data_IF_303321507855
#
_entry.id   IF_303321507855
#
_cell.length_a   1.000
_cell.length_b   1.000
_cell.length_c   1.000
_cell.angle_alpha   90.00
_cell.angle_beta   90.00
_cell.angle_gamma   90.00
#
_symmetry.space_group_name_H-M   'P 1'
#
loop_
_entity.id
_entity.type
_entity.pdbx_description
1 polymer ?
#
# COMPACT_ATOMS: atom_id res chain seq x y z
N UNK A 1 25.79 -18.49 -11.30
CA UNK A 1 24.88 -18.66 -12.54
C UNK A 1 24.34 -17.47 -13.02
N UNK A 2 24.61 -17.13 -14.15
CA UNK A 2 23.83 -16.40 -14.58
C UNK A 2 22.94 -16.91 -15.29
N UNK A 3 21.57 -16.34 -14.49
CA UNK A 3 20.30 -17.48 -14.69
C UNK A 3 19.92 -16.88 -16.11
N UNK A 4 19.76 -18.02 -17.53
CA UNK A 4 19.72 -17.03 -18.74
C UNK A 4 17.88 -17.62 -18.62
N UNK A 5 17.50 -16.90 -19.29
CA UNK A 5 16.06 -16.31 -19.27
C UNK A 5 14.67 -17.43 -19.70
N UNK A 6 15.71 -18.65 -20.02
CA UNK A 6 14.84 -20.09 -19.94
C UNK A 6 14.45 -21.30 -19.44
N UNK A 7 15.12 -20.68 -17.85
CA UNK A 7 14.96 -21.90 -16.81
C UNK A 7 13.90 -21.42 -15.90
N UNK A 8 13.34 -20.83 -16.59
CA UNK A 8 11.41 -20.45 -15.65
C UNK A 8 11.17 -21.89 -16.56
N UNK A 9 10.66 -22.38 -15.39
CA UNK A 9 9.36 -23.64 -15.24
C UNK A 9 8.06 -23.00 -15.56
N UNK A 10 7.78 -23.82 -16.78
CA UNK A 10 6.39 -23.94 -18.04
C UNK A 10 5.00 -23.13 -16.97
N UNK A 11 5.62 -22.05 -16.57
CA UNK A 11 3.76 -21.18 -16.42
C UNK A 11 3.51 -20.60 -17.34
N UNK A 12 2.12 -20.46 -17.98
CA UNK A 12 2.09 -19.92 -18.75
C UNK A 12 2.21 -18.24 -18.57
N UNK A 13 2.99 -17.82 -19.33
CA UNK A 13 3.25 -16.37 -19.59
C UNK A 13 1.89 -15.79 -19.95
N UNK A 14 1.67 -14.86 -18.86
CA UNK A 14 0.67 -13.99 -18.61
C UNK A 14 1.08 -13.11 -20.14
N UNK A 15 -0.24 -12.92 -20.93
CA UNK A 15 -0.28 -12.36 -22.20
C UNK A 15 0.44 -10.71 -21.64
N UNK A 16 0.93 -10.26 -21.69
CA UNK A 16 1.41 -8.69 -21.76
C UNK A 16 0.52 -7.68 -22.64
N UNK A 17 -1.11 -7.14 -21.89
CA UNK A 17 -2.26 -6.27 -22.12
C UNK A 17 -1.72 -5.47 -21.58
N UNK A 18 -1.42 -4.98 -21.05
CA UNK A 18 -1.68 -3.87 -20.14
C UNK A 18 -0.30 -2.51 -20.31
N UNK A 19 -0.86 -1.94 -21.28
CA UNK A 19 -0.26 -0.20 -21.86
C UNK A 19 -0.16 0.88 -20.70
N UNK A 20 0.72 1.59 -20.77
CA UNK A 20 0.53 2.61 -19.29
C UNK A 20 -0.22 3.37 -19.20
N UNK A 21 -1.38 3.22 -19.34
CA UNK A 21 -3.14 3.51 -19.24
C UNK A 21 -3.32 2.84 -18.06
N UNK A 22 -3.41 1.69 -18.85
CA UNK A 22 -3.96 0.11 -17.51
C UNK A 22 -2.59 0.36 -16.54
N UNK A 23 -1.64 0.72 -16.38
CA UNK A 23 -0.76 0.19 -15.17
C UNK A 23 -1.55 1.84 -14.60
N UNK A 24 -1.33 2.55 -15.26
CA UNK A 24 -2.08 3.97 -14.50
C UNK A 24 -3.69 4.12 -13.77
N UNK A 25 -3.78 3.12 -14.01
CA UNK A 25 -5.53 2.85 -14.06
C UNK A 25 -5.63 1.60 -12.79
N UNK A 26 -4.31 0.78 -12.52
CA UNK A 26 -4.24 0.32 -11.27
C UNK A 26 -3.58 1.10 -9.93
N UNK A 27 -3.14 1.89 -10.03
CA UNK A 27 -2.19 2.48 -8.95
C UNK A 27 -3.05 3.66 -8.47
N UNK A 28 -3.59 4.37 -9.58
CA UNK A 28 -4.68 5.67 -9.66
C UNK A 28 -5.68 4.69 -8.28
N UNK A 29 -6.65 3.47 -9.31
CA UNK A 29 -7.73 2.94 -8.70
C UNK A 29 -7.26 2.70 -7.39
N UNK A 30 -6.08 2.18 -6.92
CA UNK A 30 -5.56 1.54 -5.71
C UNK A 30 -5.09 3.00 -4.31
N UNK A 31 -4.52 3.93 -4.98
CA UNK A 31 -4.14 5.31 -4.46
C UNK A 31 -5.96 5.47 -3.77
N UNK A 32 -6.64 6.55 -5.06
CA UNK A 32 -7.91 7.24 -4.93
C UNK A 32 -9.07 6.55 -3.93
N UNK A 33 -8.61 5.80 -3.41
CA UNK A 33 -9.23 4.83 -1.98
C UNK A 33 -9.73 5.25 -0.51
N UNK A 34 -9.63 5.16 0.28
CA UNK A 34 -9.91 5.07 1.72
C UNK A 34 -9.30 6.69 2.18
N UNK A 35 -8.04 7.03 1.80
CA UNK A 35 -7.40 7.78 2.64
C UNK A 35 -8.05 9.29 2.46
N UNK A 36 -8.53 9.98 1.54
CA UNK A 36 -8.71 11.09 0.91
C UNK A 36 -10.74 10.95 1.34
N UNK A 37 -11.23 10.01 1.64
CA UNK A 37 -12.88 9.99 1.72
C UNK A 37 -12.74 9.94 3.22
N UNK A 38 -12.24 9.27 3.68
CA UNK A 38 -12.28 8.87 5.17
C UNK A 38 -11.63 9.50 6.00
N UNK A 39 -10.33 9.78 6.63
CA UNK A 39 -9.53 10.21 6.93
C UNK A 39 -8.79 11.87 6.88
N UNK A 40 -9.08 12.41 5.81
CA UNK A 40 -9.03 13.82 5.88
C UNK A 40 -9.72 14.64 6.34
N UNK A 41 -11.19 14.32 7.27
CA UNK A 41 -11.95 15.27 8.23
C UNK A 41 -11.05 14.91 9.32
N UNK A 42 -10.52 13.76 9.63
CA UNK A 42 -9.85 13.39 11.07
C UNK A 42 -8.79 14.16 11.10
N UNK A 43 -7.93 14.49 10.23
CA UNK A 43 -6.52 15.35 9.12
C UNK A 43 -6.94 16.39 9.44
N UNK A 44 -8.09 16.87 8.57
CA UNK A 44 -8.37 18.20 9.22
C UNK A 44 -8.59 19.29 10.10
N UNK A 45 -8.84 18.20 11.27
CA UNK A 45 -9.42 18.32 12.80
C UNK A 45 -7.61 18.56 13.07
N UNK A 46 -6.63 17.81 12.62
CA UNK A 46 -5.54 18.02 13.46
C UNK A 46 -4.47 19.25 13.22
N UNK A 47 -5.04 19.50 11.49
CA UNK A 47 -3.94 20.80 11.31
C UNK A 47 -4.53 21.76 10.63
N UNK A 48 -5.83 21.86 10.20
CA UNK A 48 -6.67 22.49 9.78
C UNK A 48 -6.41 22.88 8.23
N UNK A 49 -5.87 24.14 7.69
CA UNK A 49 -5.68 24.40 6.06
C UNK A 49 -4.69 24.14 5.87
N UNK A 50 -3.62 23.75 7.08
CA UNK A 50 -2.02 23.17 6.79
C UNK A 50 -2.40 22.05 6.10
N UNK A 51 -3.57 21.46 6.17
CA UNK A 51 -3.80 19.85 5.72
C UNK A 51 -3.30 19.53 3.97
N UNK A 52 -3.31 20.97 3.16
CA UNK A 52 -3.16 21.04 1.53
C UNK A 52 -1.69 20.81 1.88
N UNK A 53 -0.88 21.08 2.53
CA UNK A 53 0.60 21.05 2.61
C UNK A 53 0.71 19.72 3.05
N UNK A 54 0.30 19.06 4.01
CA UNK A 54 0.34 18.08 4.24
C UNK A 54 0.33 16.72 3.45
N UNK A 55 -0.52 16.85 2.50
CA UNK A 55 -0.48 15.74 1.31
C UNK A 55 0.36 16.14 0.39
N UNK A 56 0.82 17.55 0.48
CA UNK A 56 1.75 18.05 -0.84
C UNK A 56 3.75 17.32 0.14
N UNK A 57 3.67 17.16 1.36
CA UNK A 57 4.78 16.92 1.87
C UNK A 57 5.06 15.59 2.35
N UNK A 58 3.71 14.97 1.99
CA UNK A 58 3.78 13.10 2.20
C UNK A 58 3.61 13.04 0.76
N UNK A 59 3.36 13.52 -0.49
CA UNK A 59 3.67 12.88 -1.75
C UNK A 59 5.43 12.82 -1.95
N UNK A 60 5.92 14.49 -1.73
CA UNK A 60 6.96 14.98 -1.68
C UNK A 60 7.98 13.64 -1.15
N UNK A 61 7.77 13.17 0.16
CA UNK A 61 8.41 11.89 1.21
C UNK A 61 8.32 11.07 0.40
N UNK A 62 7.12 10.63 -0.44
CA UNK A 62 6.65 9.15 -0.84
C UNK A 62 7.48 8.53 -2.18
N UNK A 63 7.96 9.89 -2.67
CA UNK A 63 8.70 10.04 -4.24
C UNK A 63 9.98 9.10 -3.84
N UNK A 64 10.86 9.39 -2.98
CA UNK A 64 11.91 8.61 -2.79
C UNK A 64 11.59 6.50 -2.71
N UNK A 65 10.60 6.44 -2.34
CA UNK A 65 10.28 5.18 -2.38
C UNK A 65 10.11 5.00 -3.78
N UNK A 66 9.24 5.29 -3.95
CA UNK A 66 8.48 5.68 -5.59
C UNK A 66 9.61 5.42 -6.95
N UNK A 67 10.49 5.87 -6.72
CA UNK A 67 11.79 5.70 -7.25
C UNK A 67 12.35 4.64 -7.14
N UNK A 68 12.45 4.16 -5.92
CA UNK A 68 12.87 2.67 -5.31
C UNK A 68 12.17 2.11 -6.20
N UNK A 69 10.88 1.43 -5.83
CA UNK A 69 9.82 0.61 -6.44
C UNK A 69 10.12 0.72 -7.95
N UNK A 70 10.52 1.70 -8.12
CA UNK A 70 10.38 1.59 -9.64
C UNK A 70 11.78 1.59 -10.61
N UNK A 71 12.60 1.13 -9.77
CA UNK A 71 13.77 0.55 -10.47
C UNK A 71 13.63 -0.93 -9.96
N UNK A 72 13.26 -1.15 -8.90
CA UNK A 72 13.25 -2.40 -8.44
C UNK A 72 12.25 -3.88 -9.29
N UNK A 73 11.39 -2.96 -9.73
CA UNK A 73 10.09 -3.44 -10.43
C UNK A 73 10.92 -3.65 -11.78
N UNK A 74 11.52 -2.61 -12.37
CA UNK A 74 12.26 -3.41 -13.75
C UNK A 74 13.42 -4.50 -13.62
N UNK A 75 13.86 -4.56 -12.56
CA UNK A 75 15.51 -5.41 -12.82
C UNK A 75 14.61 -6.60 -12.06
N UNK A 76 13.69 -6.80 -11.26
CA UNK A 76 12.98 -8.27 -10.58
C UNK A 76 11.69 -8.15 -11.32
N UNK A 77 11.05 -8.28 -12.68
CA UNK A 77 10.15 -8.41 -12.81
C UNK A 77 9.28 -9.67 -12.84
N UNK A 78 8.79 -9.53 -11.02
CA UNK A 78 8.24 -10.89 -10.57
C UNK A 78 7.23 -10.69 -9.88
N UNK A 79 5.79 -11.40 -9.92
CA UNK A 79 4.68 -10.67 -9.27
C UNK A 79 5.31 -11.13 -7.66
N UNK A 80 4.84 -10.18 -6.67
CA UNK A 80 4.93 -10.01 -5.08
C UNK A 80 5.14 -8.90 -4.24
N UNK A 81 5.39 -8.05 -5.35
CA UNK A 81 5.82 -6.29 -4.79
C UNK A 81 6.81 -6.27 -3.95
N UNK A 82 7.14 -5.81 -3.00
CA UNK A 82 8.11 -5.51 -1.67
C UNK A 82 8.13 -6.79 -1.81
N UNK A 83 7.87 -8.04 -1.03
CA UNK A 83 8.38 -8.62 -0.08
C UNK A 83 9.46 -9.72 -1.28
N UNK A 84 9.17 -9.59 -2.41
CA UNK A 84 9.59 -10.45 -3.68
C UNK A 84 10.91 -9.73 -4.10
N UNK A 85 10.83 -8.29 -4.13
CA UNK A 85 12.06 -7.97 -4.32
C UNK A 85 12.98 -8.01 -2.96
N UNK A 86 12.79 -7.91 -2.08
CA UNK A 86 13.54 -8.04 -0.68
C UNK A 86 14.03 -9.48 -0.46
N UNK A 87 12.94 -10.48 -1.04
CA UNK A 87 13.77 -12.11 -0.96
C UNK A 87 14.43 -12.38 -2.20
N UNK A 88 14.44 -11.54 -3.02
CA UNK A 88 15.63 -11.64 -4.36
C UNK A 88 16.73 -10.56 -4.38
N UNK A 89 16.69 -9.47 -3.52
CA UNK A 89 18.15 -8.82 -3.32
C UNK A 89 19.11 -9.30 -2.17
N UNK A 90 18.53 -9.31 -0.60
CA UNK A 90 18.33 -9.04 0.86
C UNK A 90 18.60 -10.91 1.02
N UNK A 91 17.04 -11.64 0.57
CA UNK A 91 16.68 -12.32 1.02
C UNK A 91 17.03 -12.89 3.39
N UNK A 92 17.22 -13.86 3.64
CA UNK A 92 16.83 -14.18 5.10
C UNK A 92 15.47 -13.51 6.10
N UNK A 93 16.38 -13.06 7.14
CA UNK A 93 15.72 -13.00 8.12
C UNK A 93 15.20 -11.02 7.76
N UNK A 94 16.22 -9.92 6.52
CA UNK A 94 15.81 -8.84 6.01
C UNK A 94 13.79 -8.90 5.09
N UNK A 95 14.10 -10.24 4.87
CA UNK A 95 13.08 -10.39 3.74
C UNK A 95 11.44 -10.96 4.49
N UNK A 96 11.97 -11.83 5.43
CA UNK A 96 11.13 -12.35 6.35
C UNK A 96 9.76 -10.87 6.55
N UNK A 97 11.18 -9.93 7.24
CA UNK A 97 10.49 -8.63 7.87
C UNK A 97 9.78 -8.02 7.28
N UNK A 98 10.10 -7.53 5.79
CA UNK A 98 9.67 -6.87 4.85
C UNK A 98 8.33 -7.44 4.05
N UNK A 99 8.21 -8.68 4.27
CA UNK A 99 6.86 -9.35 4.10
C UNK A 99 5.89 -9.80 5.57
N UNK A 100 6.33 -9.60 6.25
CA UNK A 100 5.72 -9.43 7.26
C UNK A 100 4.79 -8.09 7.80
N UNK A 101 5.69 -6.97 7.67
CA UNK A 101 5.13 -5.89 7.85
C UNK A 101 4.14 -4.74 6.99
N UNK A 102 4.70 -5.33 5.45
CA UNK A 102 3.70 -5.71 4.37
C UNK A 102 2.80 -6.13 4.30
N UNK A 103 2.70 -7.37 4.50
CA UNK A 103 1.72 -8.50 4.83
C UNK A 103 0.44 -7.24 5.95
N UNK A 104 0.62 -7.25 7.17
CA UNK A 104 0.36 -6.65 8.59
C UNK A 104 -0.36 -5.46 8.07
N UNK A 105 0.82 -4.36 7.28
CA UNK A 105 -0.06 -3.19 6.78
C UNK A 105 -1.32 -3.23 5.83
N UNK A 106 -1.22 -3.81 4.72
CA UNK A 106 -2.33 -5.17 4.13
C UNK A 106 -3.43 -4.92 4.53
N UNK A 107 -3.57 -6.31 5.88
CA UNK A 107 -4.58 -6.37 6.70
C UNK A 107 -5.28 -5.21 7.61
N UNK A 108 -4.04 -4.62 8.01
CA UNK A 108 -4.90 -3.50 8.95
C UNK A 108 -5.28 -2.18 7.72
N UNK A 109 -5.01 -1.99 6.08
CA UNK A 109 -5.44 -1.33 5.51
C UNK A 109 -6.83 -1.61 4.70
N UNK A 110 -7.15 -2.95 4.59
CA UNK A 110 -8.43 -3.85 4.36
C UNK A 110 -9.20 -3.52 5.40
N UNK A 111 -9.04 -3.73 6.96
CA UNK A 111 -9.50 -3.03 8.17
C UNK A 111 -10.16 -1.55 7.55
N UNK A 112 -9.18 -1.05 7.13
CA UNK A 112 -9.83 0.66 7.02
C UNK A 112 -10.55 0.70 5.99
N UNK A 113 -10.72 0.34 4.92
CA UNK A 113 -11.49 0.43 3.75
C UNK A 113 -12.68 -0.53 4.51
N UNK A 114 -12.60 -1.80 5.03
CA UNK A 114 -14.31 -1.99 5.33
C UNK A 114 -14.97 -1.42 6.55
N UNK A 115 -14.18 -0.57 7.16
CA UNK A 115 -14.77 0.29 7.76
C UNK A 115 -14.97 2.19 7.28
N UNK A 116 -14.44 2.06 6.69
CA UNK A 116 -14.66 3.44 5.24
C UNK A 116 -16.26 2.78 5.14
N UNK A 117 -16.75 1.49 4.04
CA UNK A 117 -17.42 1.23 3.46
C UNK A 117 -18.94 1.36 4.39
N UNK A 118 -18.82 0.77 5.97
CA UNK A 118 -19.07 0.50 7.32
C UNK A 118 -19.73 1.95 7.79
N UNK A 119 -18.88 2.95 7.45
CA UNK A 119 -19.29 4.11 8.39
C UNK A 119 -20.42 4.86 7.27
N UNK A 120 -20.09 4.38 5.95
CA UNK A 120 -20.71 5.08 4.53
C UNK A 120 -22.30 4.58 4.94
N UNK A 121 -22.73 3.01 5.47
CA UNK A 121 -23.73 2.01 5.57
C UNK A 121 -24.20 3.04 7.14
N UNK A 122 -23.51 3.20 7.61
CA UNK A 122 -23.91 3.76 9.31
C UNK A 122 -24.72 4.93 9.00
N UNK A 123 -24.79 5.95 8.31
CA UNK A 123 -25.42 7.01 7.95
C UNK A 123 -26.45 6.75 8.02
N UNK A 124 -26.99 5.94 7.95
CA UNK A 124 -28.30 5.56 7.59
C UNK A 124 -28.92 4.53 9.11
N UNK A 125 -28.29 4.15 10.03
CA UNK A 125 -28.38 3.58 11.27
C UNK A 125 -27.97 4.19 12.30
N UNK A 126 -29.52 4.87 12.67
CA UNK A 126 -29.52 5.55 14.22
C UNK A 126 -28.65 5.23 15.49
N UNK A 127 -28.00 6.75 16.02
CA UNK A 127 -26.53 5.67 16.81
C UNK A 127 -25.66 4.71 16.63
N UNK A 128 -25.12 4.11 15.33
CA UNK A 128 -24.39 3.87 14.64
C UNK A 128 -23.01 3.32 15.91
N UNK A 129 -22.79 2.43 16.65
CA UNK A 129 -22.16 2.26 17.44
C UNK A 129 -20.36 1.70 17.01
N UNK A 130 -19.28 1.97 17.64
CA UNK A 130 -18.20 1.22 17.18
C UNK A 130 -18.36 -0.13 16.63
N UNK A 131 -18.93 -0.67 17.82
CA UNK A 131 -19.07 -1.70 17.70
C UNK A 131 -20.15 -3.01 16.03
N UNK A 132 -21.35 -1.79 16.17
CA UNK A 132 -21.87 -1.77 14.84
C UNK A 132 -21.59 -1.67 13.44
N UNK A 133 -20.84 -0.86 13.29
CA UNK A 133 -19.96 -0.18 12.72
C UNK A 133 -18.83 -1.61 12.13
N UNK A 134 -18.31 -1.86 13.44
CA UNK A 134 -17.12 -3.38 12.93
C UNK A 134 -17.35 -4.49 12.22
N UNK A 135 -19.24 -4.69 13.05
CA UNK A 135 -19.99 -5.66 12.23
C UNK A 135 -20.35 -5.75 10.77
N UNK A 136 -20.85 -4.70 10.55
CA UNK A 136 -20.84 -4.25 8.85
C UNK A 136 -19.67 -4.13 8.29
N UNK A 137 -18.96 -3.67 8.89
CA UNK A 137 -17.14 -4.34 8.00
C UNK A 137 -16.79 -5.15 8.03
N UNK A 138 -17.14 -6.36 9.15
CA UNK A 138 -16.98 -7.61 8.59
C UNK A 138 -18.02 -8.35 7.55
N UNK A 139 -19.06 -7.91 7.39
CA UNK A 139 -19.96 -8.39 6.35
C UNK A 139 -19.61 -7.85 5.48
N UNK A 140 -18.81 -6.90 5.24
CA UNK A 140 -18.68 -6.31 3.75
C UNK A 140 -17.03 -7.22 3.45
N UNK A 141 -16.26 -7.87 4.65
CA UNK A 141 -15.23 -8.44 4.36
C UNK A 141 -15.34 -9.92 3.68
N UNK A 142 -16.69 -10.38 4.72
CA UNK A 142 -17.25 -11.49 3.80
C UNK A 142 -17.34 -11.82 2.59
N UNK A 143 -18.50 -10.92 2.37
CA UNK A 143 -18.29 -10.18 0.68
C UNK A 143 -17.25 -10.74 -0.30
N UNK A 144 -16.48 -9.76 0.31
CA UNK A 144 -14.84 -9.44 -0.46
C UNK A 144 -14.22 -10.70 -0.61
N UNK A 145 -14.17 -11.63 0.26
CA UNK A 145 -14.34 -12.91 0.65
C UNK A 145 -14.74 -14.00 -0.48
N UNK A 146 -15.98 -14.10 -0.45
CA UNK A 146 -16.73 -14.97 -1.44
C UNK A 146 -15.99 -14.46 -2.99
N UNK A 147 -16.66 -13.16 -3.30
CA UNK A 147 -16.17 -12.73 -4.42
C UNK A 147 -14.85 -12.91 -5.06
N UNK A 148 -13.97 -12.60 -4.35
CA UNK A 148 -12.24 -13.47 -4.34
C UNK A 148 -12.24 -15.13 -4.32
N UNK A 149 -12.68 -15.58 -3.60
CA UNK A 149 -12.73 -17.20 -3.78
C UNK A 149 -13.76 -17.30 -4.86
N UNK A 150 -14.77 -17.00 -5.34
CA UNK A 150 -15.82 -17.72 -6.36
C UNK A 150 -14.55 -17.29 -7.79
N UNK A 151 -13.86 -16.43 -7.61
CA UNK A 151 -13.02 -15.76 -8.99
C UNK A 151 -13.95 -16.02 -10.41
N UNK A 152 -14.68 -14.65 -9.89
CA UNK A 152 -15.86 -14.62 -10.40
C UNK A 152 -15.72 -13.54 -11.80
N UNK A 153 -15.31 -14.07 -12.68
CA UNK A 153 -14.66 -12.95 -14.08
C UNK A 153 -15.43 -11.79 -14.29
N UNK A 154 -16.54 -11.62 -14.07
CA UNK A 154 -17.35 -9.83 -13.91
C UNK A 154 -16.42 -9.41 -12.83
N UNK A 155 -16.00 -9.65 -11.34
CA UNK A 155 -15.96 -8.83 -10.33
C UNK A 155 -14.73 -7.84 -11.19
N UNK A 156 -13.62 -7.99 -12.10
CA UNK A 156 -12.84 -6.84 -12.63
C UNK A 156 -13.39 -5.76 -12.96
N UNK A 157 -14.64 -6.32 -13.88
CA UNK A 157 -15.26 -5.46 -14.69
C UNK A 157 -16.07 -4.24 -13.61
N UNK A 158 -16.62 -4.95 -12.77
CA UNK A 158 -17.79 -3.75 -11.64
C UNK A 158 -16.31 -3.26 -11.01
N UNK A 159 -15.56 -3.90 -10.35
CA UNK A 159 -14.31 -3.03 -10.29
C UNK A 159 -13.70 -1.76 -10.96
N UNK A 160 -14.27 -2.06 -12.28
CA UNK A 160 -13.82 -0.58 -13.02
C UNK A 160 -14.48 0.22 -13.03
N UNK A 161 -15.67 -0.44 -13.02
CA UNK A 161 -17.06 0.91 -12.99
C UNK A 161 -17.20 1.35 -12.10
N UNK A 162 -16.62 0.72 -10.75
CA UNK A 162 -16.71 1.59 -9.43
C UNK A 162 -15.47 2.86 -9.30
N UNK A 163 -14.85 2.27 -10.02
CA UNK A 163 -13.33 3.42 -10.14
C UNK A 163 -13.73 4.46 -10.84
N UNK A 164 -14.35 4.13 -11.79
CA UNK A 164 -14.98 5.41 -12.92
C UNK A 164 -15.68 5.83 -12.21
N UNK A 165 -17.20 5.58 -11.50
CA UNK A 165 -17.76 6.68 -10.58
C UNK A 165 -17.38 7.17 -9.60
N UNK A 166 -16.27 6.40 -8.64
CA UNK A 166 -15.84 7.27 -7.84
C UNK A 166 -14.57 8.35 -8.39
N UNK A 167 -13.97 8.27 -9.55
CA UNK A 167 -13.49 9.28 -10.10
C UNK A 167 -14.01 10.67 -10.44
N UNK A 168 -15.34 10.45 -10.90
CA UNK A 168 -16.13 11.29 -11.78
C UNK A 168 -16.89 11.80 -10.32
N UNK A 169 -17.18 11.49 -9.49
CA UNK A 169 -17.52 12.22 -7.98
C UNK A 169 -16.27 12.87 -7.27
N UNK A 170 -15.12 12.17 -7.54
CA UNK A 170 -14.26 13.37 -6.51
C UNK A 170 -14.01 14.35 -7.62
N UNK A 171 -13.86 14.31 -9.22
CA UNK A 171 -13.30 15.41 -9.69
C UNK A 171 -14.32 16.31 -9.59
N UNK A 172 -15.80 15.85 -9.99
CA UNK A 172 -17.49 17.45 -9.73
C UNK A 172 -16.71 17.68 -8.10
N UNK A 173 -16.58 16.97 -7.45
CA UNK A 173 -16.06 17.37 -6.07
C UNK A 173 -15.27 18.76 -5.83
N UNK A 174 -13.97 18.83 -6.28
CA UNK A 174 -13.08 19.42 -6.73
C UNK A 174 -13.44 20.68 -8.03
N UNK A 175 -14.05 20.10 -8.97
CA UNK A 175 -14.35 21.00 -10.15
C UNK A 175 -15.53 21.78 -9.57
N UNK A 176 -16.38 21.53 -8.69
CA UNK A 176 -17.51 22.17 -7.88
C UNK A 176 -17.39 23.02 -7.07
N UNK A 177 -16.23 22.37 -5.92
CA UNK A 177 -15.82 22.54 -4.93
C UNK A 177 -15.21 24.25 -4.76
N UNK A 178 -14.07 24.48 -5.68
CA UNK A 178 -13.64 25.71 -6.05
C UNK A 178 -14.30 26.76 -5.59
N UNK A 179 -15.60 26.85 -6.62
CA UNK A 179 -16.50 27.37 -6.43
C UNK A 179 -17.10 28.37 -5.45
N UNK A 180 -16.87 27.62 -4.05
CA UNK A 180 -17.19 27.63 -3.22
C UNK A 180 -16.50 28.23 -2.22
N UNK A 181 -15.20 27.92 -2.43
CA UNK A 181 -14.05 27.93 -1.24
C UNK A 181 -13.98 29.72 -0.99
N UNK A 182 -14.02 29.40 0.19
CA UNK A 182 -13.78 31.14 1.32
C UNK A 182 -11.92 31.39 1.10
N UNK A 183 -11.77 32.28 0.99
CA UNK A 183 -10.52 32.63 1.64
C UNK A 183 -10.49 32.85 2.94
N UNK A 184 -11.08 33.34 4.12
CA UNK A 184 -11.14 33.42 5.50
C UNK A 184 -11.54 31.78 6.15
N UNK A 185 -11.57 31.09 5.48
CA UNK A 185 -11.38 29.31 5.82
C UNK A 185 -10.14 29.16 5.76
N UNK A 186 -9.62 29.26 4.57
CA UNK A 186 -7.86 29.06 4.35
C UNK A 186 -6.82 29.58 5.54
N UNK A 187 -7.27 30.81 5.93
CA UNK A 187 -6.55 31.83 6.58
C UNK A 187 -6.65 31.45 7.85
N UNK A 188 -7.27 30.39 8.29
CA UNK A 188 -7.52 29.88 9.87
C UNK A 188 -6.11 29.34 10.01
N UNK A 189 -5.95 29.95 11.32
CA UNK A 189 -4.45 28.80 11.79
C UNK A 189 -4.63 28.05 12.90
N UNK A 190 -4.65 26.91 12.61
CA UNK A 190 -4.77 25.83 13.80
C UNK A 190 -4.33 25.81 15.22
N UNK A 191 -4.58 26.41 16.13
CA UNK A 191 -3.68 26.77 17.58
C UNK A 191 -3.18 25.95 17.42
N UNK A 192 -2.49 24.58 17.69
CA UNK A 192 -1.70 23.82 17.91
C UNK A 192 -0.97 23.62 16.67
N UNK A 193 -1.39 23.94 15.48
CA UNK A 193 0.05 23.80 14.21
C UNK A 193 1.80 24.39 14.74
N UNK A 194 1.95 22.51 15.14
CA UNK A 194 3.78 22.50 14.91
C UNK A 194 4.14 21.45 14.31
N UNK A 195 5.29 21.66 14.43
CA UNK A 195 6.52 20.60 13.52
C UNK A 195 5.82 19.36 13.81
N UNK A 196 6.00 18.63 15.18
CA UNK A 196 5.13 17.21 15.43
C UNK A 196 3.81 17.01 15.19
N UNK A 197 2.73 18.05 15.39
CA UNK A 197 1.33 17.81 15.43
C UNK A 197 1.30 17.80 13.53
N UNK A 198 2.34 18.58 12.62
CA UNK A 198 2.41 18.69 11.36
C UNK A 198 2.75 17.07 10.71
N UNK A 199 4.05 16.79 11.64
CA UNK A 199 4.36 15.31 11.03
C UNK A 199 3.45 14.49 10.94
N UNK A 200 2.96 13.99 12.32
CA UNK A 200 1.75 13.48 13.00
C UNK A 200 0.84 13.02 11.62
N UNK A 201 0.13 14.14 11.56
CA UNK A 201 -0.99 14.42 10.56
C UNK A 201 -0.31 14.09 9.05
N UNK A 202 1.03 13.87 8.36
CA UNK A 202 1.81 13.50 6.93
C UNK A 202 1.32 11.98 7.87
N UNK A 203 1.90 11.65 8.77
CA UNK A 203 2.19 10.50 9.13
C UNK A 203 0.82 9.16 8.84
N UNK A 204 0.21 9.73 9.18
CA UNK A 204 -2.00 9.37 9.34
C UNK A 204 -2.31 9.68 8.48
N UNK A 205 -2.15 10.88 7.02
CA UNK A 205 -2.77 10.05 6.26
C UNK A 205 -1.44 9.58 4.75
N UNK A 206 -0.13 8.84 5.17
CA UNK A 206 0.50 8.62 4.68
C UNK A 206 -0.02 7.37 4.00
N UNK A 207 -1.42 6.08 4.48
CA UNK A 207 -2.04 5.63 3.60
C UNK A 207 -2.33 5.85 2.48
N UNK A 208 -3.04 6.81 2.37
CA UNK A 208 -3.98 7.34 1.39
C UNK A 208 -2.61 7.38 0.17
N UNK A 209 -1.23 7.23 -0.17
CA UNK A 209 0.09 7.15 -0.59
C UNK A 209 0.17 5.82 -0.69
N UNK A 210 -0.26 4.93 -0.12
CA UNK A 210 -0.13 3.25 -0.44
C UNK A 210 -1.19 2.97 -2.13
N UNK A 211 -0.66 2.02 -2.49
CA UNK A 211 -1.52 1.48 -3.86
C UNK A 211 -0.40 1.98 -5.06
N UNK A 212 0.72 2.89 -5.26
CA UNK A 212 1.29 2.51 -6.53
C UNK A 212 2.20 1.77 -6.66
N UNK A 213 2.33 1.00 -5.23
CA UNK A 213 3.26 -0.39 -5.40
C UNK A 213 2.19 -1.49 -6.24
N UNK A 214 1.49 -1.71 -5.89
CA UNK A 214 0.02 -2.81 -6.91
C UNK A 214 0.37 -2.70 -8.39
N UNK A 215 0.76 -1.25 -9.11
CA UNK A 215 1.31 -1.74 -10.12
C UNK A 215 2.49 -2.63 -10.65
N UNK A 216 3.11 -2.80 -9.02
CA UNK A 216 4.65 -4.02 -9.82
C UNK A 216 3.77 -4.84 -9.62
N UNK A 217 2.80 -5.38 -8.81
CA UNK A 217 2.09 -7.04 -8.61
C UNK A 217 1.49 -7.21 -10.08
N UNK A 218 1.07 -6.16 -11.17
CA UNK A 218 0.88 -6.79 -12.28
C UNK A 218 1.73 -6.61 -13.53
N UNK A 219 2.95 -6.55 -13.15
CA UNK A 219 4.57 -6.73 -14.23
C UNK A 219 4.48 -7.10 -15.25
N UNK A 220 4.11 -8.51 -14.60
CA UNK A 220 4.20 -9.43 -15.98
C UNK A 220 2.93 -9.74 -17.01
N UNK A 221 2.24 -8.43 -16.65
CA UNK A 221 1.15 -8.27 -17.88
C UNK A 221 1.23 -6.80 -18.49
N UNK A 222 2.25 -6.28 -18.08
CA UNK A 222 2.43 -4.54 -18.72
C UNK A 222 3.74 -4.50 -19.49
N UNK A 223 3.27 -4.78 -20.52
CA UNK A 223 3.69 -4.20 -22.28
C UNK A 223 5.07 -2.98 -21.80
N UNK A 224 6.37 -3.07 -22.49
CA UNK A 224 7.32 -2.76 -22.06
C UNK A 224 7.26 -2.53 -20.43
N UNK A 225 7.23 -3.36 -19.53
CA UNK A 225 7.62 -2.89 -18.24
C UNK A 225 8.88 -2.11 -17.71
N UNK A 226 10.11 -2.18 -18.70
CA UNK A 226 10.87 -1.40 -18.08
C UNK A 226 10.84 0.16 -18.42
N UNK A 227 9.94 0.47 -19.24
CA UNK A 227 8.96 1.69 -19.80
C UNK A 227 8.13 2.45 -19.34
N UNK A 228 6.96 1.41 -19.04
CA UNK A 228 5.68 1.97 -18.55
C UNK A 228 5.48 1.50 -16.95
N UNK A 229 6.54 0.72 -16.00
CA UNK A 229 6.11 0.66 -14.50
C UNK A 229 6.79 2.32 -14.13
N UNK A 230 8.22 2.66 -14.41
CA UNK A 230 8.28 3.28 -13.35
C UNK A 230 7.56 5.15 -14.05
N UNK A 231 6.97 4.96 -15.71
CA UNK A 231 6.18 6.34 -15.89
C UNK A 231 5.17 6.14 -15.12
N UNK A 232 4.35 4.74 -15.03
CA UNK A 232 2.95 4.56 -14.02
C UNK A 232 2.97 4.64 -12.96
N UNK A 233 4.15 4.51 -12.13
CA UNK A 233 4.42 4.89 -10.70
C UNK A 233 4.54 6.33 -9.93
N UNK A 234 5.74 6.95 -11.14
CA UNK A 234 5.90 8.47 -11.02
C UNK A 234 4.61 9.43 -11.61
N UNK A 235 3.85 9.07 -12.30
CA UNK A 235 2.61 9.90 -12.92
C UNK A 235 1.27 9.59 -11.76
N UNK A 236 1.15 8.04 -11.32
CA UNK A 236 0.46 8.11 -10.36
C UNK A 236 0.66 8.41 -8.75
N UNK A 237 1.58 8.95 -8.39
CA UNK A 237 1.82 9.41 -7.46
C UNK A 237 2.19 10.82 -7.81
N UNK A 238 2.19 11.71 -8.97
CA UNK A 238 2.09 12.87 -9.48
C UNK A 238 0.91 13.32 -9.41
N UNK A 239 -0.18 12.65 -9.70
CA UNK A 239 -1.59 12.92 -9.97
C UNK A 239 -2.64 12.54 -8.70
N UNK A 240 -2.73 11.67 -7.78
CA UNK A 240 -2.74 11.73 -6.85
C UNK A 240 -2.39 12.96 -5.82
N UNK A 241 -0.95 13.18 -5.88
CA UNK A 241 -0.68 14.23 -4.73
C UNK A 241 -1.13 15.58 -5.03
N UNK A 242 -1.42 15.87 -6.36
CA UNK A 242 -2.54 17.24 -6.82
C UNK A 242 -3.81 16.85 -6.91
N UNK A 243 -4.28 15.87 -7.05
CA UNK A 243 -5.69 15.48 -6.66
C UNK A 243 -5.99 15.76 -5.30
N UNK A 244 -5.45 15.02 -4.18
CA UNK A 244 -5.45 15.38 -2.87
C UNK A 244 -5.12 16.46 -2.74
N UNK A 245 -4.21 17.59 -2.70
CA UNK A 245 -4.27 19.04 -2.67
C UNK A 245 -5.56 19.75 -2.85
N UNK A 246 -6.07 19.25 -4.28
CA UNK A 246 -6.87 20.30 -4.72
C UNK A 246 -8.19 19.85 -3.84
N UNK A 247 -8.25 18.27 -3.42
CA UNK A 247 -9.44 17.89 -2.68
C UNK A 247 -9.51 18.68 -1.26
N UNK A 248 -8.28 18.52 -1.06
CA UNK A 248 -7.98 18.92 0.84
C UNK A 248 -8.19 20.50 0.82
N UNK A 249 -8.24 21.82 -0.48
CA UNK A 249 -8.07 22.86 -0.51
C UNK A 249 -9.52 22.90 -0.55
N UNK A 250 -10.53 22.30 -0.88
CA UNK A 250 -12.00 22.21 -1.83
C UNK A 250 -12.55 22.04 0.21
N UNK A 251 -12.14 21.07 0.56
CA UNK A 251 -12.29 20.48 2.15
C UNK A 251 -12.49 21.60 3.37
N UNK A 252 -11.25 21.65 3.33
CA UNK A 252 -11.10 23.14 4.64
C UNK A 252 -11.53 24.44 4.13
N UNK A 253 -11.83 24.73 2.46
CA UNK A 253 -12.12 25.89 2.16
C UNK A 253 -13.27 26.18 1.61
N UNK A 254 -14.29 24.78 1.86
CA UNK A 254 -15.88 25.92 1.85
C UNK A 254 -16.39 25.83 3.03
N UNK A 255 -15.93 24.74 4.09
CA UNK A 255 -16.37 24.95 5.68
C UNK A 255 -15.16 25.04 6.52
N UNK A 256 -15.17 26.01 7.59
CA UNK A 256 -14.04 25.72 8.68
C UNK A 256 -13.69 24.35 8.92
N UNK A 257 -12.68 24.16 8.73
CA UNK A 257 -12.27 22.37 9.54
C UNK A 257 -12.55 21.92 10.70
N UNK A 258 -13.31 22.79 11.65
CA UNK A 258 -14.26 22.76 12.64
C UNK A 258 -15.29 21.50 12.64
N UNK A 259 -15.75 22.02 11.45
CA UNK A 259 -17.41 21.39 11.23
C UNK A 259 -16.73 20.00 10.70
N UNK A 260 -15.90 19.67 9.91
CA UNK A 260 -15.56 18.48 9.49
C UNK A 260 -14.20 17.58 10.31
N UNK A 261 -14.23 18.10 11.11
CA UNK A 261 -12.82 17.33 11.99
C UNK A 261 -13.21 16.07 12.76
N UNK A 262 -14.41 15.85 13.25
CA UNK A 262 -15.01 14.61 13.82
C UNK A 262 -16.02 13.32 12.45
N UNK A 263 -15.76 14.10 11.69
CA UNK A 263 -16.58 13.16 10.47
C UNK A 263 -15.36 12.57 9.58
N UNK A 264 -15.77 10.79 9.71
CA UNK A 264 -15.31 9.98 8.68
C UNK A 264 -16.11 9.98 7.41
N UNK A 265 -17.30 10.90 7.04
CA UNK A 265 -17.77 11.06 5.84
C UNK A 265 -17.27 12.53 5.41
N UNK A 266 -16.42 13.39 5.35
CA UNK A 266 -16.12 14.48 5.18
C UNK A 266 -16.45 15.56 3.69
N UNK A 267 -16.11 14.42 2.89
CA UNK A 267 -16.39 14.80 1.47
C UNK A 267 -17.92 15.07 1.27
N UNK A 268 -18.83 13.99 1.67
CA UNK A 268 -20.29 14.28 1.50
C UNK A 268 -20.91 15.43 2.32
N UNK A 269 -20.22 15.68 3.55
CA UNK A 269 -20.75 16.59 4.61
C UNK A 269 -20.20 18.00 3.75
N UNK A 270 -19.30 18.05 3.25
CA UNK A 270 -18.82 19.44 2.11
C UNK A 270 -19.77 19.61 0.74
N UNK A 271 -20.04 18.22 0.25
CA UNK A 271 -20.69 18.44 -1.04
C UNK A 271 -21.78 18.61 -0.99
N UNK A 272 -22.72 18.27 0.69
CA UNK A 272 -23.71 18.47 0.88
C UNK A 272 -24.11 20.06 0.89
N UNK A 273 -23.22 21.06 1.73
CA UNK A 273 -23.04 22.10 1.82
C UNK A 273 -22.85 22.95 0.32
N UNK A 274 -22.49 22.48 -0.54
CA UNK A 274 -22.14 22.92 -1.80
C UNK A 274 -23.54 23.10 -2.68
N UNK A 275 -24.03 21.74 -2.48
CA UNK A 275 -25.38 21.26 -3.91
C UNK A 275 -26.27 20.63 -3.08
N UNK A 276 -26.35 20.55 -1.68
CA UNK A 276 -27.71 19.75 -1.01
C UNK A 276 -27.75 18.53 -0.83
N UNK A 277 -28.91 18.15 0.11
CA UNK A 277 -29.10 16.99 0.26
C UNK A 277 -28.53 16.00 -0.88
N UNK A 278 -29.00 15.91 -1.67
CA UNK A 278 -29.01 14.85 -2.88
C UNK A 278 -27.19 14.70 -3.37
N UNK A 279 -26.29 15.58 -3.23
CA UNK A 279 -24.73 15.83 -3.27
C UNK A 279 -24.45 14.38 -1.96
N UNK A 280 -24.68 15.25 -0.89
CA UNK A 280 -24.28 14.04 0.33
C UNK A 280 -24.49 12.27 -0.09
N UNK A 281 -25.19 12.15 -0.76
CA UNK A 281 -25.70 10.73 -0.84
C UNK A 281 -24.74 10.03 -2.02
N UNK A 282 -25.08 11.24 -3.13
CA UNK A 282 -23.88 10.67 -4.40
C UNK A 282 -22.18 10.47 -3.75
N UNK A 283 -21.89 11.74 -2.78
CA UNK A 283 -20.63 11.54 -2.12
C UNK A 283 -20.63 10.55 -1.62
N UNK A 284 -21.39 9.86 -0.63
CA UNK A 284 -21.63 8.78 -0.04
C UNK A 284 -21.20 7.13 -1.22
N UNK A 285 -22.04 7.58 -2.21
CA UNK A 285 -21.97 6.37 -3.30
C UNK A 285 -20.32 6.19 -4.23
N UNK A 286 -19.85 7.40 -4.24
CA UNK A 286 -18.40 7.02 -4.50
C UNK A 286 -17.60 6.75 -2.98
N UNK A 287 -17.80 7.68 -2.00
CA UNK A 287 -17.08 6.76 -0.90
C UNK A 287 -16.93 5.21 -0.84
N UNK A 288 -18.46 4.48 -0.93
CA UNK A 288 -18.62 3.19 -0.66
C UNK A 288 -17.92 2.63 -2.05
N UNK A 289 -18.50 3.00 -2.99
CA UNK A 289 -17.16 2.54 -4.42
C UNK A 289 -15.97 2.38 -4.02
N UNK A 290 -15.49 3.47 -3.68
CA UNK A 290 -13.56 3.81 -3.59
C UNK A 290 -13.14 2.67 -2.40
N UNK A 291 -13.90 2.90 -1.91
CA UNK A 291 -12.80 1.89 -0.93
C UNK A 291 -13.44 0.57 -0.48
N UNK A 292 -14.96 0.14 -1.40
CA UNK A 292 -15.07 -1.38 -1.88
C UNK A 292 -13.52 -1.67 -2.88
N UNK A 293 -13.74 -1.01 -3.87
CA UNK A 293 -12.34 -1.36 -4.75
C UNK A 293 -11.33 -1.57 -4.18
N UNK A 294 -11.06 -0.55 -3.58
CA UNK A 294 -9.49 -0.25 -3.10
C UNK A 294 -9.64 -1.71 -2.06
N UNK A 295 -10.91 -2.00 -1.13
CA UNK A 295 -10.50 -3.12 -0.24
C UNK A 295 -10.15 -4.52 -0.98
N UNK A 296 -11.00 -4.83 -2.09
CA UNK A 296 -10.95 -6.21 -3.10
C UNK A 296 -9.13 -6.08 -3.64
N UNK A 297 -8.74 -5.17 -4.28
CA UNK A 297 -7.73 -5.30 -4.63
C UNK A 297 -6.28 -5.60 -3.48
N UNK A 298 -6.66 -4.88 -2.45
CA UNK A 298 -5.83 -4.61 -1.36
C UNK A 298 -5.67 -6.55 -0.58
N UNK A 299 -6.88 -6.60 -0.25
CA UNK A 299 -7.40 -8.38 0.25
C UNK A 299 -6.77 -9.56 -0.92
N UNK A 300 -6.99 -9.36 -2.29
CA UNK A 300 -6.13 -9.95 -2.84
C UNK A 300 -4.81 -10.58 -2.81
N UNK A 301 -4.17 -8.99 -3.37
CA UNK A 301 -2.81 -8.48 -2.32
C UNK A 301 -2.30 -9.18 -1.53
N UNK A 302 -2.77 -9.43 0.14
CA UNK A 302 -2.15 -9.39 0.96
C UNK A 302 -2.74 -11.43 1.03
N UNK A 303 -3.69 -12.05 0.30
CA UNK A 303 -3.50 -13.11 0.83
C UNK A 303 -2.41 -13.67 -0.74
N UNK A 304 -2.13 -12.97 -1.67
CA UNK A 304 -0.81 -13.45 -2.32
C UNK A 304 0.78 -13.03 -1.52
N UNK A 305 1.06 -12.20 -0.90
CA UNK A 305 1.99 -11.72 -0.12
C UNK A 305 1.88 -13.22 0.70
N UNK A 306 0.62 -13.73 1.67
CA UNK A 306 0.57 -14.79 2.27
C UNK A 306 1.24 -16.12 1.54
N UNK A 307 0.33 -16.44 0.84
CA UNK A 307 1.06 -16.94 -0.06
C UNK A 307 2.56 -17.49 -0.56
N UNK A 308 2.74 -16.35 -0.87
CA UNK A 308 4.56 -16.05 -1.28
C UNK A 308 5.37 -16.45 0.14
N UNK A 309 4.74 -16.11 0.94
CA UNK A 309 5.69 -16.83 2.44
C UNK A 309 5.21 -17.42 2.60
N UNK A 310 4.52 -18.76 2.42
CA UNK A 310 4.48 -19.84 3.03
C UNK A 310 5.27 -20.56 1.89
N UNK A 311 4.83 -20.17 0.32
CA UNK A 311 6.10 -21.03 -0.36
C UNK A 311 7.26 -21.23 -0.07
N UNK A 312 8.12 -20.09 -0.01
CA UNK A 312 9.27 -19.46 0.45
C UNK A 312 9.53 -19.85 1.91
N UNK A 313 8.36 -20.67 2.53
CA UNK A 313 8.35 -21.27 3.81
C UNK A 313 9.21 -20.78 5.47
N UNK A 314 8.42 -19.27 4.79
CA UNK A 314 7.93 -18.10 6.58
C UNK A 314 7.07 -18.47 7.19
N UNK A 315 6.12 -18.87 6.14
CA UNK A 315 5.02 -18.98 6.81
C UNK A 315 4.45 -20.70 6.71
N UNK A 316 3.47 -20.94 7.35
CA UNK A 316 3.13 -22.38 7.49
C UNK A 316 2.40 -22.60 5.92
N UNK A 317 3.33 -23.85 5.10
CA UNK A 317 3.24 -24.34 4.26
C UNK A 317 1.55 -24.72 3.19
N UNK A 318 0.97 -24.78 4.02
CA UNK A 318 -0.82 -24.77 3.72
C UNK A 318 -0.97 -23.67 3.27
N UNK A 319 -0.05 -22.15 3.43
CA UNK A 319 -1.01 -21.16 2.61
C UNK A 319 -0.17 -21.45 1.25
N UNK A 320 0.91 -22.45 1.15
CA UNK A 320 1.14 -22.40 -0.36
C UNK A 320 0.16 -23.18 -1.26
N UNK A 321 -1.09 -23.93 -0.79
CA UNK A 321 -1.70 -24.50 -1.89
C UNK A 321 -3.12 -23.24 -2.32
N UNK A 322 -2.76 -23.61 -3.42
CA UNK A 322 -3.85 -23.40 -4.61
C UNK A 322 -4.88 -24.13 -5.64
N UNK A 323 -6.11 -23.62 -5.24
CA UNK A 323 -7.04 -24.35 -5.91
C UNK A 323 -7.21 -24.93 -7.59
N UNK A 324 -6.95 -25.91 -7.65
CA UNK A 324 -6.98 -26.73 -8.99
C UNK A 324 -7.98 -25.84 -9.91
N UNK A 325 -9.22 -25.64 -9.51
CA UNK A 325 -10.26 -25.33 -10.15
C UNK A 325 -10.52 -23.73 -10.37
N UNK A 326 -9.94 -23.46 -8.95
CA UNK A 326 -10.54 -21.65 -9.60
C UNK A 326 -8.71 -21.28 -9.24
N UNK A 327 -7.63 -21.47 -9.39
CA UNK A 327 -6.40 -20.87 -9.80
C UNK A 327 -5.97 -19.84 -8.41
N UNK A 328 -6.80 -20.22 -7.36
CA UNK A 328 -6.65 -19.03 -6.26
C UNK A 328 -6.11 -19.87 -4.78
N UNK A 329 -5.31 -18.98 -3.97
CA UNK A 329 -5.01 -19.76 -2.72
C UNK A 329 -5.71 -19.37 -1.42
N UNK A 330 -6.73 -20.40 -1.56
CA UNK A 330 -7.66 -20.23 -0.57
C UNK A 330 -7.10 -20.43 1.05
N UNK A 331 -6.29 -20.98 1.30
CA UNK A 331 -6.07 -20.88 2.94
C UNK A 331 -5.21 -19.46 3.41
N UNK A 332 -4.79 -19.01 1.93
CA UNK A 332 -4.23 -17.74 2.62
C UNK A 332 -5.65 -16.67 2.16
N UNK A 333 -6.51 -16.88 1.51
CA UNK A 333 -7.68 -15.93 1.80
C UNK A 333 -8.57 -16.25 3.02
N UNK A 334 -8.92 -17.10 3.26
CA UNK A 334 -8.89 -17.65 4.91
C UNK A 334 -8.23 -16.91 6.02
N UNK A 335 -7.23 -17.06 5.80
CA UNK A 335 -6.08 -16.57 7.01
C UNK A 335 -5.98 -14.64 6.95
N UNK A 336 -6.34 -14.47 5.48
CA UNK A 336 -6.59 -12.71 5.52
C UNK A 336 -7.94 -12.35 5.82
N UNK A 337 -8.74 -13.32 5.76
CA UNK A 337 -10.54 -12.95 5.76
C UNK A 337 -10.40 -12.85 7.61
N UNK A 338 -9.81 -14.34 8.39
CA UNK A 338 -10.02 -14.05 9.98
C UNK A 338 -8.87 -12.48 10.38
N UNK A 339 -7.83 -12.42 9.83
CA UNK A 339 -7.38 -11.51 10.48
C UNK A 339 -7.75 -10.12 10.17
N UNK A 340 -8.25 -9.70 8.97
CA UNK A 340 -9.03 -8.44 8.57
C UNK A 340 -9.92 -8.33 9.57
N UNK A 341 -10.62 -8.93 9.50
CA UNK A 341 -12.12 -9.04 10.31
C UNK A 341 -11.50 -8.63 11.96
N UNK A 342 -10.59 -8.96 12.32
CA UNK A 342 -10.26 -9.05 13.33
C UNK A 342 -9.67 -7.74 13.86
N UNK A 343 -9.10 -7.01 13.18
CA UNK A 343 -8.48 -5.28 13.04
C UNK A 343 -9.92 -4.42 12.97
N UNK A 344 -10.85 -5.00 11.97
CA UNK A 344 -11.99 -4.52 11.31
C UNK A 344 -13.09 -4.42 12.64
N UNK A 345 -13.27 -4.96 13.71
CA UNK A 345 -14.22 -5.36 14.47
C UNK A 345 -13.90 -4.73 15.87
N UNK A 346 -12.82 -3.83 15.77
CA UNK A 346 -12.47 -2.49 16.76
C UNK A 346 -13.32 -1.57 16.37
N UNK A 347 -13.71 -1.14 14.81
CA UNK A 347 -14.79 -0.26 14.92
C UNK A 347 -13.73 1.33 15.04
N UNK A 348 -12.98 1.35 14.58
CA UNK A 348 -11.65 2.77 15.09
C UNK A 348 -10.93 2.87 13.79
N UNK A 349 -11.41 3.80 13.28
CA UNK A 349 -10.92 4.14 11.96
C UNK A 349 -9.40 4.74 12.13
N UNK A 350 -9.52 5.49 13.17
CA UNK A 350 -7.81 6.19 13.55
C UNK A 350 -7.05 5.34 13.64
N UNK A 351 -7.26 4.09 14.60
CA UNK A 351 -6.48 3.23 15.33
C UNK A 351 -5.66 2.29 13.99
N UNK A 352 -6.60 1.54 13.13
CA UNK A 352 -6.85 1.19 12.32
C UNK A 352 -5.93 1.59 11.07
N UNK A 353 -5.85 3.03 10.54
CA UNK A 353 -5.09 3.86 9.47
C UNK A 353 -3.70 4.04 10.46
N UNK A 354 -3.67 4.69 11.03
CA UNK A 354 -2.04 4.71 12.05
C UNK A 354 -1.55 3.30 12.36
N UNK A 355 -2.05 2.28 12.55
CA UNK A 355 -1.36 0.84 12.52
C UNK A 355 -0.71 0.00 11.13
N UNK A 356 -1.52 0.56 9.72
CA UNK A 356 -1.53 0.48 8.65
C UNK A 356 -0.32 1.00 8.38
N UNK A 357 -0.31 2.45 8.61
CA UNK A 357 1.23 3.10 8.64
C UNK A 357 2.49 2.72 8.97
N UNK A 358 2.45 2.13 10.23
CA UNK A 358 2.97 1.49 11.04
C UNK A 358 3.87 0.38 10.11
N UNK A 359 3.12 -0.71 9.79
CA UNK A 359 3.11 -1.74 9.12
C UNK A 359 3.77 -1.48 7.62
N UNK A 360 3.37 -0.11 6.89
CA UNK A 360 3.96 0.18 5.87
C UNK A 360 5.25 0.90 5.87
N UNK A 361 5.56 1.73 6.86
CA UNK A 361 6.43 2.49 6.97
C UNK A 361 8.03 1.58 6.98
N UNK A 362 7.55 0.59 8.02
CA UNK A 362 8.64 -0.49 8.43
C UNK A 362 8.99 -1.11 7.22
N UNK A 363 8.25 -1.49 6.43
CA UNK A 363 8.30 -2.88 5.33
C UNK A 363 8.94 -2.01 4.28
N UNK A 364 8.17 -0.57 3.73
CA UNK A 364 9.28 0.10 2.81
C UNK A 364 9.75 0.67 2.97
N UNK A 365 10.98 0.98 4.28
CA UNK A 365 12.25 1.12 4.44
C UNK A 365 13.13 0.25 4.04
N UNK A 366 12.71 -0.94 4.54
CA UNK A 366 13.66 -2.54 4.04
C UNK A 366 13.50 -2.24 2.20
N UNK A 367 12.48 -2.49 1.67
CA UNK A 367 12.28 -2.26 0.58
C UNK A 367 13.28 -1.40 -0.29
N UNK A 368 13.32 0.30 0.21
CA UNK A 368 14.47 1.22 -0.34
C UNK A 368 15.83 1.01 0.13
N UNK A 369 16.42 -0.17 1.08
CA UNK A 369 17.34 -0.78 1.39
C UNK A 369 17.82 -1.40 0.58
N UNK A 370 16.57 -2.86 -0.27
CA UNK A 370 16.98 -3.51 -0.73
C UNK A 370 17.68 -3.00 -2.26
N UNK A 371 17.49 -1.51 -2.94
CA UNK A 371 18.01 -1.06 -4.04
C UNK A 371 19.63 -1.18 -3.65
N UNK A 372 19.73 -0.50 -2.50
CA UNK A 372 21.67 -0.31 -2.51
C UNK A 372 21.78 -1.89 -2.33
N UNK A 373 21.51 -2.85 -1.85
CA UNK A 373 21.43 -4.23 -2.05
C UNK A 373 21.90 -4.68 -3.28
N UNK A 374 21.01 -4.47 -3.90
CA UNK A 374 20.82 -4.55 -6.01
C UNK A 374 21.43 -4.49 -6.59
N UNK A 375 22.10 -2.99 -6.36
CA UNK A 375 23.18 -2.09 -7.12
C UNK A 375 24.34 -2.38 -6.72
N UNK A 376 24.66 -3.10 -5.54
CA UNK A 376 26.32 -3.44 -5.05
C UNK A 376 26.31 -4.72 -4.95
N UNK A 377 25.03 -5.75 -5.24
CA UNK A 377 25.43 -7.10 -6.18
C UNK A 377 25.20 -7.42 -7.08
N UNK A 378 25.44 -6.23 -8.65
CA UNK A 378 25.13 -6.12 -9.42
C UNK A 378 24.38 -6.60 -10.08
N UNK A 379 22.84 -6.93 -9.30
CA UNK A 379 22.55 -7.63 -10.30
C UNK A 379 20.98 -6.40 -10.89
N UNK A 380 21.12 -5.54 -11.12
CA UNK A 380 20.46 -4.63 -11.81
C UNK A 380 20.95 -4.24 -13.22
N UNK A 381 19.48 -4.88 -14.12
CA UNK A 381 19.46 -5.24 -15.71
C UNK A 381 20.13 -4.49 -16.29
N UNK A 382 20.84 -4.20 -17.23
CA UNK A 382 21.05 -3.46 -17.74
C UNK A 382 19.91 -2.81 -18.87
N UNK A 383 19.90 -1.66 -19.36
CA UNK A 383 19.15 -1.00 -19.99
C UNK A 383 17.96 -0.75 -19.43
N UNK A 384 17.51 -0.99 -18.45
CA UNK A 384 16.13 -0.65 -17.21
C UNK A 384 16.63 0.49 -16.78
N UNK A 385 15.09 0.90 -15.83
CA UNK A 385 15.34 2.32 -15.24
C UNK A 385 16.56 2.34 -14.20
N UNK A 386 17.22 2.95 -13.64
CA UNK A 386 18.01 3.12 -12.57
C UNK A 386 17.45 4.78 -11.71
N UNK A 387 17.26 4.77 -10.48
CA UNK A 387 16.88 5.95 -9.85
C UNK A 387 18.14 6.73 -9.77
N UNK A 388 18.06 8.22 -9.94
CA UNK A 388 18.93 8.81 -10.15
C UNK A 388 19.07 9.21 -8.37
N UNK A 389 20.84 9.65 -8.92
CA UNK A 389 21.24 10.01 -7.46
C UNK A 389 21.86 8.89 -6.21
N UNK A 390 22.08 7.67 -6.80
CA UNK A 390 22.75 6.50 -6.42
C UNK A 390 23.86 6.74 -5.11
N UNK A 391 23.73 6.75 -3.59
CA UNK A 391 22.72 5.98 -2.82
C UNK A 391 21.78 6.93 -2.01
N UNK A 392 21.94 8.19 -2.30
CA UNK A 392 20.98 9.30 -1.77
C UNK A 392 19.42 9.16 -1.75
N UNK A 393 19.30 8.80 -3.11
CA UNK A 393 17.56 8.90 -2.86
C UNK A 393 16.94 7.29 -2.64
N UNK A 394 17.90 5.59 -2.07
CA UNK A 394 17.29 4.74 -1.27
C UNK A 394 17.76 5.33 -0.03
N UNK A 395 18.72 5.83 0.91
CA UNK A 395 18.82 6.21 1.83
C UNK A 395 17.94 7.52 2.23
N UNK A 396 17.71 8.55 1.28
CA UNK A 396 16.19 9.52 1.69
C UNK A 396 15.30 8.75 1.92
N UNK A 397 14.89 7.30 0.89
CA UNK A 397 13.51 6.75 1.15
C UNK A 397 13.31 5.81 2.83
N UNK A 398 14.49 5.37 3.17
CA UNK A 398 14.78 4.91 4.48
C UNK A 398 14.04 6.07 5.75
N UNK A 399 15.32 7.20 5.48
CA UNK A 399 15.09 8.04 6.12
C UNK A 399 13.68 8.31 6.59
N UNK A 400 12.66 9.02 5.13
CA UNK A 400 11.82 9.56 5.64
C UNK A 400 10.50 8.33 5.78
N UNK A 401 10.75 7.09 5.60
CA UNK A 401 9.86 6.06 6.41
C UNK A 401 9.88 6.32 7.64
N UNK A 402 11.11 6.07 8.23
CA UNK A 402 11.90 5.69 9.67
C UNK A 402 11.19 6.71 9.99
N UNK A 403 11.28 8.19 9.89
CA UNK A 403 11.22 9.35 10.67
C UNK A 403 9.33 9.76 10.98
N UNK A 404 8.74 9.31 9.68
CA UNK A 404 7.46 9.40 10.42
C UNK A 404 6.83 7.93 11.58
N UNK A 405 7.79 7.19 11.49
CA UNK A 405 7.07 6.17 12.82
C UNK A 405 6.87 6.56 14.42
N UNK A 406 7.88 7.30 14.61
CA UNK A 406 7.26 7.93 15.84
C UNK A 406 6.93 9.02 16.17
N UNK A 407 6.02 9.61 14.64
CA UNK A 407 4.30 10.36 14.85
C UNK A 407 3.67 9.68 15.20
N UNK A 408 3.50 8.45 14.95
CA UNK A 408 2.41 7.22 15.07
C UNK A 408 1.40 7.79 16.36
N UNK A 409 0.32 7.84 16.06
CA UNK A 409 -0.66 7.09 17.70
C UNK A 409 0.20 6.13 18.47
N UNK A 410 0.37 6.90 19.47
CA UNK A 410 0.90 5.52 20.81
C UNK A 410 0.19 4.41 20.74
N UNK A 411 -0.92 4.12 20.87
CA UNK A 411 -1.60 3.07 20.69
C UNK A 411 -1.29 1.93 19.38
N UNK A 412 -0.95 3.01 18.48
CA UNK A 412 -0.77 2.48 17.05
C UNK A 412 1.05 1.88 17.31
N UNK A 413 1.92 2.60 17.64
CA UNK A 413 2.94 2.09 18.43
C UNK A 413 2.92 0.86 19.20
N UNK A 414 2.35 0.78 20.31
CA UNK A 414 1.94 0.20 21.36
C UNK A 414 1.74 -1.55 20.51
N UNK A 415 0.37 -1.74 19.87
CA UNK A 415 0.48 -2.47 19.07
C UNK A 415 0.93 -3.22 17.58
N UNK A 416 1.70 -2.02 17.30
CA UNK A 416 2.71 -2.31 16.37
C UNK A 416 3.88 -3.05 17.10
N UNK A 417 4.24 -2.44 18.50
CA UNK A 417 5.36 -3.18 19.23
C UNK A 417 5.03 -4.85 18.83
N UNK A 418 3.78 -5.32 19.47
CA UNK A 418 3.03 -6.35 19.67
C UNK A 418 3.42 -6.98 18.46
N UNK A 419 3.09 -6.43 17.57
CA UNK A 419 3.04 -7.22 16.26
C UNK A 419 4.03 -7.71 15.69
N UNK A 420 5.61 -6.71 15.85
CA UNK A 420 6.76 -6.88 15.63
C UNK A 420 7.04 -8.10 17.10
N UNK A 421 6.97 -8.47 17.94
CA UNK A 421 7.19 -9.31 18.58
C UNK A 421 6.57 -10.67 17.77
N UNK A 422 4.76 -10.77 17.35
CA UNK A 422 4.28 -11.79 17.03
C UNK A 422 5.27 -11.97 15.71
N UNK A 423 5.56 -11.04 14.78
CA UNK A 423 6.81 -11.49 13.74
C UNK A 423 7.77 -12.57 14.24
N UNK A 424 8.39 -12.08 15.18
CA UNK A 424 9.54 -12.58 16.08
C UNK A 424 9.32 -13.85 16.04
N UNK A 425 8.13 -14.12 16.86
CA UNK A 425 7.85 -15.63 16.80
C UNK A 425 7.81 -16.61 16.01
N UNK A 426 6.91 -16.11 14.64
CA UNK A 426 6.82 -16.43 13.76
C UNK A 426 8.03 -17.15 13.11
N UNK A 427 8.66 -16.28 13.03
CA UNK A 427 9.89 -16.86 12.07
C UNK A 427 10.96 -17.14 13.03
N UNK A 428 10.89 -17.40 14.13
CA UNK A 428 11.58 -18.44 14.95
C UNK A 428 10.83 -19.92 14.80
N UNK A 429 9.72 -19.85 14.75
CA UNK A 429 9.06 -21.06 14.47
C UNK A 429 9.05 -21.67 12.96
N UNK A 430 9.09 -20.93 12.07
CA UNK A 430 9.30 -21.09 10.58
C UNK A 430 10.36 -21.04 9.87
N UNK A 431 10.78 -20.06 10.22
CA UNK A 431 11.75 -19.16 8.88
C UNK A 431 13.31 -19.15 9.66
N UNK A 432 12.99 -19.67 10.70
CA UNK A 432 14.55 -20.21 11.24
C UNK A 432 15.40 -20.93 10.54
N UNK A 433 15.25 -21.91 10.26
CA UNK A 433 15.46 -23.05 9.48
C UNK A 433 16.01 -22.69 7.94
N UNK A 434 14.74 -22.20 7.37
CA UNK A 434 15.02 -21.30 5.98
C UNK A 434 16.18 -20.87 6.20
N UNK A 435 16.06 -19.47 7.42
CA UNK A 435 17.47 -18.62 7.29
C UNK A 435 18.68 -19.14 7.21
N UNK A 436 18.95 -20.36 8.10
CA UNK A 436 19.91 -21.37 8.00
C UNK A 436 20.54 -21.46 6.73
N UNK A 437 19.42 -22.30 6.16
CA UNK A 437 19.61 -22.99 5.03
C UNK A 437 19.79 -21.74 3.54
N UNK A 438 19.98 -20.88 3.85
CA UNK A 438 20.28 -19.50 3.06
C UNK A 438 21.53 -18.67 3.75
N UNK A 439 21.98 -18.63 4.57
CA UNK A 439 23.68 -18.51 5.39
C UNK A 439 24.15 -19.68 4.83
N UNK A 440 23.76 -20.60 4.62
CA UNK A 440 24.61 -22.33 4.34
C UNK A 440 24.78 -22.01 2.98
N UNK A 441 24.02 -21.87 1.93
CA UNK A 441 24.08 -21.65 0.75
C UNK A 441 25.23 -20.33 0.52
N UNK A 442 25.19 -19.43 0.91
CA UNK A 442 25.61 -17.98 0.94
C UNK A 442 27.31 -18.73 1.14
N UNK A 443 27.62 -19.43 2.22
CA UNK A 443 28.71 -19.82 2.57
C UNK A 443 29.63 -20.51 1.68
N UNK A 444 28.65 -21.76 0.70
CA UNK A 444 28.84 -22.44 -0.17
C UNK A 444 29.22 -21.47 -1.45
N UNK A 445 28.72 -21.01 -1.43
CA UNK A 445 29.00 -19.88 -3.07
C UNK A 445 29.95 -19.18 -2.80
N UNK A 446 29.87 -18.47 -1.58
CA UNK A 446 31.81 -17.59 -1.13
C UNK A 446 33.12 -18.49 -1.28
N UNK A 447 32.72 -20.02 -0.98
CA UNK A 447 33.92 -20.59 -0.64
C UNK A 447 34.32 -21.12 -1.90
N UNK A 448 33.09 -21.36 -3.07
CA UNK A 448 33.32 -22.08 -4.23
C UNK A 448 34.03 -20.42 -5.21
N UNK A 449 33.44 -19.09 -4.84
CA UNK A 449 34.26 -18.51 -5.53
C UNK A 449 35.62 -17.63 -5.11
N UNK A 450 35.89 -18.02 -4.46
CA UNK A 450 37.13 -18.04 -3.83
C UNK A 450 38.05 -19.00 -4.10
N UNK A 451 37.75 -20.47 -4.10
CA UNK A 451 38.58 -21.29 -5.07
C UNK A 451 38.67 -21.29 -6.24
N UNK A 452 37.71 -20.39 -7.17
CA UNK A 452 37.81 -20.54 -8.86
C UNK A 452 38.79 -19.29 -8.61
N UNK A 453 38.87 -18.14 -7.70
CA UNK A 453 39.95 -17.07 -7.40
C UNK A 453 41.21 -17.30 -7.50
N UNK A 454 41.38 -18.50 -6.42
CA UNK A 454 42.97 -19.25 -6.24
C UNK A 454 42.75 -20.22 -7.20
N UNK A 455 41.96 -20.75 -8.47
CA UNK A 455 42.71 -21.47 -9.07
C UNK A 455 43.02 -20.69 -10.14
N UNK A 456 42.75 -19.60 -10.50
CA UNK A 456 43.02 -18.57 -11.48
C UNK A 456 44.54 -18.22 -11.00
N UNK A 457 44.44 -17.51 -9.81
CA UNK A 457 45.38 -16.78 -10.02
C UNK A 457 46.65 -18.31 -9.80
N UNK A 458 46.89 -18.94 -9.62
CA UNK A 458 47.77 -20.10 -9.85
C UNK A 458 47.51 -20.65 -11.61
N UNK A 459 47.03 -20.47 -12.27
CA UNK A 459 47.15 -20.69 -13.98
C UNK A 459 48.03 -19.49 -15.06
N UNK A 460 48.20 -18.47 -14.01
CA UNK A 460 48.47 -17.17 -14.28
C UNK A 460 49.92 -17.12 -13.60
N UNK A 461 50.62 -18.43 -13.51
CA UNK A 461 52.40 -18.16 -12.26
C UNK A 461 52.61 -19.10 -13.55
N UNK A 462 52.23 -19.79 -14.46
CA UNK A 462 52.78 -20.99 -15.39
C UNK A 462 52.73 -20.23 -16.44
#
# INVERSE_FOLDING_TARGET
MVVTPDDAHGDERFDRRLGLVGALSIGLGAMLGGGIYVIAGTAAGMIGPALVMAYLATGLLTIFTAINYAELACSIPKQGGGYTFAQDTIGGFPAFLTGWFLFIGNIVACGLYALAVAHTIGVFIPEASPQILGLIAIGIIIVTFITNYASLKGVTGVLGILNVIQSIILFSFIAVGFFFVKPENISLVHPELGLFTFMSTVSFIYISFVGFELITTASEEIKEPARNIPRAIMLTLLIATLIYMAAALVLVGVTPYTEIADSHTPISVVYEIMLGPGAFYLALAGMAASNYAALNATFLATARIAYSMGRDRYFPTILESVSKKRKTPIPALILTLILVSLFASSGNVDLVAHLSDFGYLIGLSIVNYSVIVLRRKGLSVPGTFKGPFFPIVPILGIITCLMLVPTLNISALQLGGILTVAGLVVFLLYGWNRNRDYVDGLEEQLLEKQNLDIGKSITHQE
#
